data_IF_030264010859
#
_entry.id   IF_030264010859
#
_cell.length_a   1.000
_cell.length_b   1.000
_cell.length_c   1.000
_cell.angle_alpha   90.00
_cell.angle_beta   90.00
_cell.angle_gamma   90.00
#
_symmetry.space_group_name_H-M   'P 1'
#
loop_
_entity.id
_entity.type
_entity.pdbx_description
1 polymer ?
#
# COMPACT_ATOMS: atom_id res chain seq x y z
N UNK A 1 4.00 27.54 21.69
CA UNK A 1 4.26 26.44 20.57
C UNK A 1 4.53 25.03 21.36
N UNK A 2 3.28 24.12 21.86
CA UNK A 2 3.45 23.40 22.34
C UNK A 2 3.98 21.80 21.58
N UNK A 3 5.37 21.60 21.70
CA UNK A 3 5.68 20.27 21.14
C UNK A 3 5.21 18.94 21.34
N UNK A 4 4.23 18.71 20.83
CA UNK A 4 3.39 17.15 20.97
C UNK A 4 4.51 16.43 20.69
N UNK A 5 5.17 15.32 22.03
CA UNK A 5 5.91 14.23 21.59
C UNK A 5 4.63 12.96 21.95
N UNK A 6 4.55 12.87 20.44
CA UNK A 6 3.62 11.32 19.65
C UNK A 6 4.34 10.10 20.84
N UNK A 7 3.17 9.36 21.26
CA UNK A 7 3.57 8.58 22.07
C UNK A 7 4.05 7.35 21.07
N UNK A 8 5.44 6.52 20.89
CA UNK A 8 6.22 5.45 20.63
C UNK A 8 5.50 4.37 20.76
N UNK A 9 5.52 3.69 19.59
CA UNK A 9 5.16 2.28 19.75
C UNK A 9 5.43 1.52 20.83
N UNK A 10 4.90 0.49 21.40
CA UNK A 10 5.32 -0.50 22.46
C UNK A 10 6.31 -1.33 21.43
N UNK A 11 7.41 -1.69 22.62
CA UNK A 11 8.52 -2.42 21.82
C UNK A 11 8.06 -4.03 21.59
N UNK A 12 7.02 -4.38 22.14
CA UNK A 12 6.71 -5.58 21.57
C UNK A 12 4.70 -5.41 21.41
N UNK A 13 4.47 -6.34 20.42
CA UNK A 13 2.85 -6.36 20.28
C UNK A 13 2.04 -7.85 20.79
N UNK A 14 1.09 -7.50 20.69
CA UNK A 14 -0.13 -8.47 21.67
C UNK A 14 0.18 -9.57 20.62
N UNK A 15 0.30 -10.48 21.15
CA UNK A 15 0.54 -11.98 20.14
C UNK A 15 -0.94 -12.91 20.36
N UNK A 16 -1.09 -12.81 18.92
CA UNK A 16 -2.70 -13.39 18.60
C UNK A 16 -2.92 -15.20 17.76
N UNK A 17 -2.50 -16.35 18.99
CA UNK A 17 -2.34 -17.49 18.66
C UNK A 17 -2.78 -18.29 17.39
N UNK A 18 -4.13 -18.28 16.89
CA UNK A 18 -5.16 -18.86 16.07
C UNK A 18 -4.48 -18.82 14.40
N UNK A 19 -3.79 -17.96 14.31
CA UNK A 19 -3.44 -17.85 12.81
C UNK A 19 -1.95 -18.61 12.44
N UNK A 20 -1.02 -19.16 13.24
CA UNK A 20 0.26 -20.32 13.12
C UNK A 20 0.22 -20.99 12.40
N UNK A 21 -0.59 -22.06 12.48
CA UNK A 21 -0.84 -23.48 11.84
C UNK A 21 -1.05 -23.28 10.84
N UNK A 22 -1.95 -22.32 10.41
CA UNK A 22 -2.54 -22.09 8.85
C UNK A 22 -1.47 -21.69 7.76
N UNK A 23 -0.98 -20.37 8.29
CA UNK A 23 0.14 -20.23 7.48
C UNK A 23 1.50 -20.45 7.13
N UNK A 24 1.99 -21.41 7.75
CA UNK A 24 3.04 -22.50 7.24
C UNK A 24 2.67 -23.03 6.07
N UNK A 25 1.70 -24.14 5.91
CA UNK A 25 0.93 -24.89 5.18
C UNK A 25 0.28 -23.92 4.11
N UNK A 26 0.01 -22.89 3.90
CA UNK A 26 -0.30 -22.13 3.13
C UNK A 26 0.27 -21.24 1.76
N UNK A 27 1.54 -20.70 2.74
CA UNK A 27 2.67 -20.06 2.37
C UNK A 27 3.66 -20.75 1.55
N UNK A 28 3.98 -22.42 1.70
CA UNK A 28 5.08 -23.12 1.38
C UNK A 28 4.32 -24.18 0.19
N UNK A 29 2.77 -24.04 0.02
CA UNK A 29 2.00 -24.55 -0.64
C UNK A 29 1.74 -23.49 -2.14
N UNK A 30 1.47 -22.69 -2.61
CA UNK A 30 0.76 -21.47 -2.87
C UNK A 30 1.68 -20.42 -3.02
N UNK A 31 2.89 -19.89 -2.69
CA UNK A 31 3.65 -19.02 -2.89
C UNK A 31 5.14 -19.27 -3.65
N UNK A 32 5.02 -19.15 -5.27
CA UNK A 32 6.12 -19.06 -5.74
C UNK A 32 7.23 -18.49 -6.52
N UNK A 33 6.61 -17.09 -6.20
CA UNK A 33 7.33 -15.84 -6.70
C UNK A 33 8.35 -15.44 -5.39
N UNK A 34 9.63 -15.05 -5.99
CA UNK A 34 10.84 -15.00 -4.95
C UNK A 34 10.86 -13.63 -4.23
N UNK A 35 9.86 -12.85 -5.23
CA UNK A 35 9.86 -11.19 -4.59
C UNK A 35 8.65 -11.50 -3.47
N UNK A 36 8.08 -12.23 -3.31
CA UNK A 36 6.82 -12.60 -2.33
C UNK A 36 7.32 -13.31 -1.48
N UNK A 37 8.26 -14.58 -1.49
CA UNK A 37 9.28 -15.07 -0.67
C UNK A 37 9.77 -14.11 -0.05
N UNK A 38 11.10 -13.35 -0.44
CA UNK A 38 11.44 -12.30 -0.36
C UNK A 38 10.95 -11.57 1.25
N UNK A 39 9.88 -10.82 0.54
CA UNK A 39 8.88 -10.04 1.65
C UNK A 39 8.47 -11.00 2.32
N UNK A 40 8.10 -12.27 2.56
CA UNK A 40 7.61 -12.52 4.14
C UNK A 40 8.69 -12.93 4.57
N UNK A 41 9.85 -13.24 4.43
CA UNK A 41 11.25 -13.52 5.04
C UNK A 41 11.68 -12.29 5.75
N UNK A 42 12.38 -11.53 5.18
CA UNK A 42 13.05 -9.68 5.39
C UNK A 42 11.89 -8.76 5.43
N UNK A 43 10.16 -8.94 5.18
CA UNK A 43 9.05 -8.25 5.44
C UNK A 43 9.58 -6.61 4.46
N UNK A 44 10.42 -6.58 3.21
CA UNK A 44 10.36 -5.83 3.03
C UNK A 44 10.36 -5.89 1.39
N UNK A 45 9.46 -4.84 0.72
CA UNK A 45 9.66 -4.70 -1.07
C UNK A 45 9.57 -3.31 -1.62
N UNK A 46 10.12 -3.23 -2.45
CA UNK A 46 9.91 -1.95 -3.18
C UNK A 46 8.57 -1.83 -3.98
N UNK A 47 7.56 -0.82 -4.40
CA UNK A 47 6.07 -1.52 -4.63
C UNK A 47 6.53 -1.83 -6.00
N UNK A 48 7.79 -1.44 -6.82
CA UNK A 48 8.26 -1.20 -8.25
C UNK A 48 8.62 -2.84 -8.56
N UNK A 49 9.27 -3.59 -7.24
CA UNK A 49 9.35 -5.13 -7.30
C UNK A 49 8.39 -5.98 -7.37
N UNK A 50 7.20 -5.98 -7.05
CA UNK A 50 6.21 -6.20 -7.23
C UNK A 50 5.82 -6.58 -8.59
N UNK A 51 5.40 -7.97 -8.65
CA UNK A 51 5.30 -8.75 -10.17
C UNK A 51 4.60 -7.84 -11.36
N UNK A 52 3.77 -7.90 -10.78
CA UNK A 52 2.30 -7.35 -11.34
C UNK A 52 2.85 -5.46 -11.44
N UNK A 53 3.11 -4.73 -10.76
CA UNK A 53 3.32 -3.42 -10.78
C UNK A 53 4.27 -3.55 -12.23
N UNK A 54 5.32 -4.43 -12.01
CA UNK A 54 6.87 -4.14 -13.21
C UNK A 54 5.46 -4.50 -14.46
N UNK A 55 4.87 -5.61 -14.41
CA UNK A 55 4.52 -6.34 -15.44
C UNK A 55 3.62 -5.22 -16.16
N UNK A 56 2.35 -3.73 -15.58
CA UNK A 56 2.06 -2.86 -16.15
C UNK A 56 2.96 -1.91 -16.49
N UNK A 57 4.35 -1.63 -15.92
CA UNK A 57 5.21 -1.15 -16.16
C UNK A 57 5.04 1.06 -15.70
N UNK A 58 4.25 0.26 -14.29
CA UNK A 58 4.70 1.42 -12.77
C UNK A 58 5.86 1.79 -13.01
N UNK A 59 6.07 3.09 -12.68
CA UNK A 59 7.45 3.73 -12.76
C UNK A 59 8.01 4.33 -11.60
N UNK A 60 9.04 4.59 -10.57
CA UNK A 60 9.03 5.60 -9.56
C UNK A 60 10.41 6.09 -10.32
N UNK A 61 10.01 7.74 -10.42
CA UNK A 61 10.99 8.52 -10.21
C UNK A 61 10.77 9.89 -9.00
N UNK A 62 11.43 10.26 -7.98
CA UNK A 62 11.57 11.45 -7.16
C UNK A 62 10.20 11.10 -6.18
N UNK A 63 10.13 9.81 -5.92
CA UNK A 63 9.08 9.19 -4.78
C UNK A 63 7.42 9.26 -5.63
N UNK A 64 7.72 9.57 -6.74
CA UNK A 64 6.44 9.61 -7.65
C UNK A 64 6.20 8.78 -8.33
N UNK A 65 5.03 8.02 -8.09
CA UNK A 65 4.80 6.80 -9.19
C UNK A 65 3.99 7.29 -10.19
N UNK A 66 4.11 6.58 -11.46
CA UNK A 66 3.56 6.99 -12.67
C UNK A 66 3.72 5.74 -13.77
N UNK A 67 2.33 6.32 -14.79
CA UNK A 67 2.00 4.67 -15.53
C UNK A 67 2.03 5.95 -17.62
N UNK A 68 2.69 5.14 -18.07
CA UNK A 68 3.03 6.11 -19.17
C UNK A 68 1.67 5.24 -20.28
N UNK A 69 0.78 6.59 -21.23
CA UNK A 69 0.03 5.54 -21.90
C UNK A 69 0.96 4.65 -22.86
N UNK A 70 0.36 3.54 -23.16
CA UNK A 70 0.77 2.65 -23.76
C UNK A 70 -0.14 1.26 -23.88
N UNK A 71 -0.23 0.84 -25.30
CA UNK A 71 -0.84 0.09 -25.90
C UNK A 71 -1.43 -1.32 -24.66
N UNK A 72 -0.23 -2.01 -24.55
CA UNK A 72 -0.65 -3.04 -22.89
C UNK A 72 -1.06 -2.53 -22.10
N UNK A 73 -1.61 -1.32 -21.88
CA UNK A 73 -2.30 -1.00 -20.50
C UNK A 73 -3.32 -0.04 -20.98
N UNK A 74 -4.11 0.23 -22.84
CA UNK A 74 -5.22 0.61 -22.60
C UNK A 74 -6.34 -0.23 -22.46
N UNK A 75 -7.56 0.14 -22.23
CA UNK A 75 -8.69 -0.13 -22.67
C UNK A 75 -8.91 0.00 -24.26
N UNK A 76 -10.15 -0.76 -24.61
CA UNK A 76 -10.94 -0.85 -26.02
C UNK A 76 -11.15 1.33 -26.42
N UNK A 77 -10.85 1.95 -25.79
CA UNK A 77 -11.28 3.25 -26.14
C UNK A 77 -9.67 3.87 -26.12
N UNK A 78 -8.90 3.09 -26.57
CA UNK A 78 -7.44 3.50 -26.19
C UNK A 78 -6.90 4.87 -24.72
N UNK A 79 -7.51 4.53 -23.83
CA UNK A 79 -7.20 5.59 -23.02
C UNK A 79 -6.57 4.39 -21.80
N UNK A 80 -6.04 4.37 -20.69
CA UNK A 80 -5.56 3.38 -19.59
C UNK A 80 -6.63 2.97 -19.02
N UNK A 81 -6.16 1.85 -18.67
CA UNK A 81 -7.28 1.15 -18.05
C UNK A 81 -7.91 1.61 -16.87
N UNK A 82 -9.03 1.01 -16.80
CA UNK A 82 -9.49 1.40 -15.35
C UNK A 82 -8.96 0.50 -13.92
N UNK A 83 -8.63 -0.69 -14.34
CA UNK A 83 -7.48 -1.59 -13.52
C UNK A 83 -6.07 -1.30 -13.34
N UNK A 84 -6.05 -0.50 -14.24
CA UNK A 84 -4.21 -0.06 -14.57
C UNK A 84 -4.02 1.26 -13.51
N UNK A 85 -5.00 2.46 -13.57
CA UNK A 85 -5.29 3.49 -12.69
C UNK A 85 -4.89 2.86 -11.37
N UNK A 86 -6.24 2.38 -11.34
CA UNK A 86 -6.56 1.24 -9.89
C UNK A 86 -5.30 0.82 -9.64
N UNK A 87 -4.53 0.16 -9.86
CA UNK A 87 -3.32 -0.80 -9.69
C UNK A 87 -1.72 0.70 -9.24
N UNK A 88 -2.07 1.89 -9.77
CA UNK A 88 -1.46 2.58 -9.68
C UNK A 88 -1.23 3.70 -8.24
N UNK A 89 -3.14 4.01 -8.12
CA UNK A 89 -3.35 4.23 -7.00
C UNK A 89 -3.13 3.67 -5.69
N UNK A 90 -3.59 2.08 -5.96
CA UNK A 90 -3.05 1.16 -4.41
C UNK A 90 -1.54 1.28 -4.29
N UNK A 91 -0.57 0.77 -4.89
CA UNK A 91 0.53 0.71 -5.00
C UNK A 91 1.23 2.26 -4.41
N UNK A 92 0.59 3.21 -4.81
CA UNK A 92 0.51 4.97 -4.17
C UNK A 92 0.61 4.41 -2.61
N UNK A 93 -0.64 4.37 -2.06
CA UNK A 93 -0.83 4.21 -0.88
C UNK A 93 -0.12 2.76 -0.15
N UNK A 94 0.54 1.99 -0.88
CA UNK A 94 1.10 1.24 0.23
C UNK A 94 2.62 2.04 0.34
N UNK A 95 3.08 2.80 -0.60
CA UNK A 95 4.39 3.54 -0.81
C UNK A 95 3.91 4.52 0.71
N UNK A 96 3.15 5.38 0.28
CA UNK A 96 2.66 6.29 1.24
C UNK A 96 2.33 5.57 2.84
N UNK A 97 1.66 4.45 3.13
CA UNK A 97 1.76 3.30 4.35
C UNK A 97 2.94 3.03 4.57
N UNK A 98 4.02 2.98 3.76
CA UNK A 98 5.23 2.34 4.67
C UNK A 98 6.22 3.76 4.91
N UNK A 99 5.79 5.10 4.09
CA UNK A 99 6.80 6.30 4.93
C UNK A 99 5.96 7.01 6.23
N UNK A 100 4.40 6.46 6.27
CA UNK A 100 4.20 7.07 7.78
C UNK A 100 4.42 6.75 8.64
N UNK A 101 5.20 4.95 8.48
CA UNK A 101 5.61 4.10 9.49
C UNK A 101 6.92 3.26 9.61
N UNK A 102 7.83 3.93 8.89
CA UNK A 102 8.96 3.35 9.38
C UNK A 102 9.75 2.70 10.02
N UNK A 103 9.16 2.81 11.56
CA UNK A 103 9.27 1.95 12.43
C UNK A 103 8.51 0.83 12.50
N UNK A 104 7.67 0.36 11.86
CA UNK A 104 6.83 -0.94 11.53
C UNK A 104 7.27 -1.51 10.46
N UNK A 105 8.27 -1.24 10.07
CA UNK A 105 9.03 -1.98 8.53
C UNK A 105 9.22 -3.13 9.21
N UNK A 106 9.24 -4.58 8.05
CA UNK A 106 9.94 -5.44 8.53
C UNK A 106 8.66 -6.11 9.57
N UNK A 107 8.07 -5.48 10.60
CA UNK A 107 7.21 -5.79 11.94
C UNK A 107 5.76 -6.07 11.58
N UNK A 108 5.21 -5.58 10.58
CA UNK A 108 4.14 -6.30 9.95
C UNK A 108 3.78 -6.63 8.90
N UNK A 109 1.96 -7.07 8.66
CA UNK A 109 1.45 -7.62 7.50
C UNK A 109 0.50 -6.42 6.94
N UNK A 110 1.45 -5.87 6.32
CA UNK A 110 -0.26 -4.50 5.38
C UNK A 110 -1.19 -5.28 4.58
N UNK A 111 -2.23 -5.06 4.59
CA UNK A 111 -3.34 -5.68 3.55
C UNK A 111 -4.54 -4.90 3.28
N UNK A 112 -5.08 -4.67 1.91
CA UNK A 112 -5.66 -3.95 1.21
C UNK A 112 -6.92 -4.37 1.80
N UNK A 113 -8.10 -3.97 2.64
CA UNK A 113 -9.03 -4.90 3.54
C UNK A 113 -10.55 -4.47 2.38
N UNK A 114 -10.59 -2.90 1.72
CA UNK A 114 -11.44 -2.13 1.44
C UNK A 114 -10.55 -1.45 0.18
N UNK A 115 -11.42 -0.99 -0.73
CA UNK A 115 -11.09 -0.13 -1.79
C UNK A 115 -11.71 0.46 -2.61
N UNK A 116 -12.23 1.79 -3.04
CA UNK A 116 -12.84 2.38 -3.34
C UNK A 116 -12.34 3.37 -4.71
N UNK A 117 -13.09 3.41 -6.13
CA UNK A 117 -11.88 4.21 -7.14
C UNK A 117 -13.33 5.17 -7.98
N UNK A 118 -13.19 6.38 -8.14
CA UNK A 118 -14.03 7.27 -8.97
C UNK A 118 -13.19 7.59 -10.30
N UNK A 119 -13.58 7.43 -11.11
CA UNK A 119 -12.97 7.77 -12.21
C UNK A 119 -13.75 9.40 -13.13
N UNK A 120 -13.16 10.13 -12.71
CA UNK A 120 -13.60 11.47 -13.28
C UNK A 120 -13.51 11.58 -14.92
N UNK A 121 -12.12 11.35 -15.49
CA UNK A 121 -11.74 12.03 -17.11
C UNK A 121 -10.87 10.76 -17.22
N UNK A 122 -11.25 10.64 -18.99
CA UNK A 122 -10.16 9.40 -19.37
C UNK A 122 -8.78 9.76 -19.04
N UNK A 123 -8.25 8.88 -18.93
CA UNK A 123 -6.62 9.32 -18.80
C UNK A 123 -5.87 8.39 -20.16
N UNK A 124 -6.04 9.81 -21.09
CA UNK A 124 -5.47 9.45 -22.28
C UNK A 124 -3.65 10.01 -22.31
N UNK A 125 -3.00 10.50 -21.51
CA UNK A 125 -1.97 10.72 -21.46
C UNK A 125 -1.16 10.10 -19.61
N UNK A 126 0.22 10.11 -19.86
CA UNK A 126 1.20 9.50 -18.44
C UNK A 126 0.02 10.15 -17.43
N UNK A 127 0.15 9.23 -16.53
CA UNK A 127 -0.47 9.28 -15.28
C UNK A 127 0.05 9.27 -14.15
N UNK A 128 -0.11 10.15 -13.16
CA UNK A 128 0.90 10.60 -11.65
C UNK A 128 0.05 10.34 -10.56
N UNK A 129 0.37 9.58 -9.54
CA UNK A 129 -0.16 9.07 -7.99
C UNK A 129 0.35 10.26 -7.26
N UNK A 130 -0.86 10.67 -6.18
CA UNK A 130 -0.48 11.38 -4.94
C UNK A 130 -1.42 11.16 -3.71
N UNK A 131 -0.79 10.45 -2.87
CA UNK A 131 -1.40 10.04 -1.43
C UNK A 131 -1.93 11.30 -0.58
N UNK A 132 -2.94 10.85 0.11
CA UNK A 132 -3.18 11.90 1.39
C UNK A 132 -3.78 11.44 2.33
N UNK A 133 -3.00 11.63 3.53
CA UNK A 133 -4.12 10.94 4.84
C UNK A 133 -4.04 12.05 5.33
N UNK A 134 -5.74 12.30 6.47
CA UNK A 134 -5.24 13.00 7.72
C UNK A 134 -4.68 12.48 8.87
N UNK A 135 -4.41 13.40 9.58
CA UNK A 135 -3.27 13.28 11.17
C UNK A 135 -4.26 12.81 11.75
N UNK A 136 -5.58 13.13 12.33
CA UNK A 136 -5.70 12.24 13.12
C UNK A 136 -6.45 10.88 12.77
N UNK A 137 -5.91 10.24 11.15
CA UNK A 137 -6.76 8.60 10.85
C UNK A 137 -5.26 8.20 11.36
N UNK A 138 -3.83 8.85 11.23
CA UNK A 138 -3.03 8.52 11.48
C UNK A 138 -2.19 8.56 13.12
N UNK A 139 -3.03 9.37 14.37
CA UNK A 139 -2.82 9.43 15.59
C UNK A 139 -3.88 8.17 15.82
N UNK A 140 -5.05 8.05 15.41
CA UNK A 140 -6.16 7.08 15.80
C UNK A 140 -5.38 5.61 15.36
N UNK A 141 -4.61 5.35 14.46
CA UNK A 141 -4.28 4.22 13.54
C UNK A 141 -3.20 3.58 14.95
N UNK A 142 -1.83 4.78 15.23
CA UNK A 142 -1.37 4.63 16.00
C UNK A 142 -1.55 4.39 17.46
N UNK A 143 -2.98 4.81 18.14
CA UNK A 143 -3.06 4.17 18.94
C UNK A 143 -4.03 2.92 19.61
N UNK A 144 -4.87 2.69 17.74
CA UNK A 144 -5.49 1.25 18.11
C UNK A 144 -4.09 0.07 17.56
N UNK A 145 -3.49 0.38 16.85
CA UNK A 145 -2.42 -0.57 16.52
C UNK A 145 -1.67 -0.70 17.86
N UNK A 146 -1.14 0.28 18.92
CA UNK A 146 -0.59 0.31 19.49
C UNK A 146 -0.76 -0.84 20.88
N UNK A 147 -2.42 -0.55 20.94
CA UNK A 147 -3.02 -1.19 22.04
C UNK A 147 -3.60 -2.61 21.18
N UNK A 148 -3.86 -3.00 20.41
CA UNK A 148 -3.98 -4.21 19.81
C UNK A 148 -2.97 -5.41 18.97
N UNK A 149 -2.29 -4.51 18.34
CA UNK A 149 -0.96 -4.91 17.44
C UNK A 149 -1.99 -4.94 15.99
N UNK A 150 -2.86 -4.15 15.67
CA UNK A 150 -3.94 -4.51 14.69
C UNK A 150 -4.40 -2.74 14.41
N UNK A 151 -4.49 -2.86 13.04
CA UNK A 151 -5.07 -1.47 12.83
C UNK A 151 -5.99 -1.28 11.75
N UNK A 152 -6.85 -0.37 11.46
CA UNK A 152 -6.87 0.21 10.26
C UNK A 152 -6.36 1.36 9.57
N UNK A 153 -6.49 1.86 8.61
CA UNK A 153 -6.07 2.96 8.04
C UNK A 153 -6.58 3.36 6.38
N UNK A 154 -7.10 4.43 6.33
CA UNK A 154 -7.69 4.32 4.99
C UNK A 154 -6.75 5.72 4.24
N UNK A 155 -6.45 5.60 3.41
CA UNK A 155 -5.32 6.69 2.42
C UNK A 155 -6.07 6.78 0.90
N UNK A 156 -6.56 7.94 1.15
CA UNK A 156 -6.69 8.49 0.07
C UNK A 156 -5.83 8.92 -1.55
N UNK A 157 -5.76 8.74 -2.45
CA UNK A 157 -4.81 8.97 -3.88
C UNK A 157 -5.38 9.44 -4.92
N UNK A 158 -5.16 10.52 -5.11
CA UNK A 158 -5.21 11.04 -6.99
C UNK A 158 -4.37 10.97 -7.57
N UNK A 159 -5.14 10.42 -9.13
CA UNK A 159 -4.16 9.86 -10.03
C UNK A 159 -4.51 11.21 -10.62
N UNK A 160 -3.73 11.97 -11.18
CA UNK A 160 -3.39 13.07 -12.74
C UNK A 160 -2.65 13.23 -13.78
N UNK A 161 -2.90 13.22 -14.86
CA UNK A 161 -2.68 13.54 -15.86
C UNK A 161 -1.19 14.76 -16.02
N UNK A 162 -0.28 14.97 -17.05
CA UNK A 162 0.49 15.76 -17.05
C UNK A 162 0.12 16.72 -17.02
N UNK A 163 -1.30 17.51 -17.13
CA UNK A 163 -2.10 18.55 -17.52
C UNK A 163 -2.57 18.91 -16.12
N UNK A 164 -2.39 18.21 -14.98
CA UNK A 164 -2.90 18.29 -13.96
C UNK A 164 -4.48 18.06 -13.91
N UNK A 165 -4.54 17.61 -14.50
CA UNK A 165 -6.04 17.14 -14.68
C UNK A 165 -6.27 16.01 -13.97
N UNK A 166 -7.36 15.88 -12.92
CA UNK A 166 -8.00 14.74 -12.06
C UNK A 166 -8.47 13.43 -12.87
N UNK A 167 -7.80 12.28 -13.30
CA UNK A 167 -8.61 11.70 -13.93
C UNK A 167 -8.89 10.18 -13.12
N UNK A 168 -8.67 10.29 -12.05
CA UNK A 168 -9.61 9.08 -10.77
C UNK A 168 -8.73 9.63 -9.63
N UNK A 169 -10.08 9.40 -8.61
CA UNK A 169 -9.89 9.31 -7.06
C UNK A 169 -9.97 7.69 -6.16
N UNK A 170 -9.16 7.26 -5.53
CA UNK A 170 -9.13 6.15 -4.81
C UNK A 170 -8.68 6.66 -3.51
N UNK A 171 -10.16 5.64 -2.51
CA UNK A 171 -9.82 5.71 -1.40
C UNK A 171 -9.74 3.96 -1.04
N UNK A 172 -8.12 3.87 -0.42
CA UNK A 172 -7.45 2.39 -0.22
C UNK A 172 -7.61 2.31 1.22
N UNK A 173 -8.07 1.44 1.95
CA UNK A 173 -8.08 1.10 3.47
C UNK A 173 -7.51 -0.43 3.76
N UNK A 174 -5.97 0.05 4.65
CA UNK A 174 -5.37 -1.00 4.71
C UNK A 174 -5.47 -1.53 6.28
N UNK A 175 -5.87 -2.99 6.24
CA UNK A 175 -5.38 -3.36 7.23
C UNK A 175 -4.15 -4.05 8.10
N UNK A 176 -3.93 -3.28 8.60
CA UNK A 176 -1.82 -3.52 9.27
C UNK A 176 -2.32 -4.20 10.60
N UNK A 177 -1.43 -5.16 10.47
CA UNK A 177 -1.71 -6.66 11.93
C UNK A 177 -0.36 -6.57 12.11
N UNK A 178 0.43 -6.38 13.32
CA UNK A 178 2.01 -7.03 13.71
C UNK A 178 2.16 -8.62 13.11
N UNK A 179 3.31 -8.87 13.32
CA UNK A 179 3.87 -10.04 12.77
C UNK A 179 4.26 -10.63 14.34
N UNK A 180 4.07 -11.93 14.37
CA UNK A 180 4.12 -12.73 15.48
C UNK A 180 5.24 -13.48 15.65
N UNK A 181 5.88 -12.61 16.60
CA UNK A 181 7.58 -12.60 16.84
C UNK A 181 7.86 -14.12 17.21
N UNK A 182 8.20 -15.01 16.25
CA UNK A 182 8.90 -16.73 16.34
C UNK A 182 10.21 -16.50 17.36
N UNK A 183 10.92 -15.14 17.98
CA UNK A 183 11.94 -15.08 18.41
C UNK A 183 11.41 -14.40 20.04
N UNK A 184 10.38 -14.62 20.32
CA UNK A 184 10.25 -14.15 21.79
C UNK A 184 9.86 -15.42 22.94
#
# INVERSE_FOLDING_TARGET
MTTYQFPQFPKQFPKNRLLQKVKDSFVKRFLTDKASIRYLEEGFINATDIPFVRFIGIKEKEEVLSLDLKKNVCNHVETIHAAAQFTLAETESGMRLQSLFPELEQKVIPLVRDAQIKYKKPAAQKITAHSFVDDKAIEKFKIQFGKKGRALLQIRVEIRDIDDTLTSEAHITWFVQARLDEKA
#
